data_IF_478041707267
#
_entry.id   IF_478041707267
#
_cell.length_a   1.000
_cell.length_b   1.000
_cell.length_c   1.000
_cell.angle_alpha   90.00
_cell.angle_beta   90.00
_cell.angle_gamma   90.00
#
_symmetry.space_group_name_H-M   'P 1'
#
loop_
_entity.id
_entity.type
_entity.pdbx_description
1 polymer ?
#
# COMPACT_ATOMS: atom_id res chain seq x y z
N UNK A 1 -25.40 12.11 -0.39
CA UNK A 1 -24.43 11.41 -0.04
C UNK A 1 -24.67 11.19 1.38
N UNK A 2 -24.86 9.93 1.73
CA UNK A 2 -25.07 9.15 2.77
C UNK A 2 -24.13 8.58 3.15
N UNK A 3 -23.41 8.82 4.17
CA UNK A 3 -22.26 8.30 4.93
C UNK A 3 -22.88 6.57 5.78
N UNK A 4 -22.03 5.68 5.02
CA UNK A 4 -22.24 4.31 5.59
C UNK A 4 -22.10 4.20 6.64
N UNK A 5 -22.82 4.15 7.51
CA UNK A 5 -22.59 3.84 9.22
C UNK A 5 -23.75 2.51 9.61
N UNK A 6 -23.23 1.78 8.94
CA UNK A 6 -23.46 -0.03 9.45
C UNK A 6 -22.65 -0.57 10.01
N UNK A 7 -22.75 -1.42 11.41
CA UNK A 7 -21.37 -1.92 11.95
C UNK A 7 -20.67 -3.16 10.53
N UNK A 8 -21.19 -3.52 9.78
CA UNK A 8 -21.05 -4.57 8.49
C UNK A 8 -19.99 -3.87 7.51
N UNK A 9 -20.31 -3.08 7.68
CA UNK A 9 -19.36 -2.25 6.58
C UNK A 9 -17.98 -1.88 7.60
N UNK A 10 -18.08 -1.03 8.62
CA UNK A 10 -16.69 -1.04 9.58
C UNK A 10 -16.00 -2.09 9.65
N UNK A 11 -16.62 -3.85 9.69
CA UNK A 11 -15.93 -4.92 9.91
C UNK A 11 -15.43 -5.15 8.35
N UNK A 12 -15.98 -4.96 7.74
CA UNK A 12 -15.43 -4.95 5.98
C UNK A 12 -14.31 -4.15 5.30
N UNK A 13 -14.05 -2.53 6.05
CA UNK A 13 -13.33 -1.94 6.29
C UNK A 13 -11.79 -2.51 6.85
N UNK A 14 -11.84 -3.02 8.43
CA UNK A 14 -11.38 -3.41 9.14
C UNK A 14 -10.58 -4.98 8.53
N UNK A 15 -10.88 -5.29 7.35
CA UNK A 15 -10.71 -6.64 7.03
C UNK A 15 -9.62 -6.17 5.98
N UNK A 16 -10.38 -5.18 5.22
CA UNK A 16 -9.32 -4.74 3.51
C UNK A 16 -8.15 -4.11 4.44
N UNK A 17 -8.35 -2.95 5.31
CA UNK A 17 -7.00 -2.59 5.54
C UNK A 17 -6.25 -3.53 6.69
N UNK A 18 -6.16 -4.97 7.05
CA UNK A 18 -5.52 -5.50 7.76
C UNK A 18 -5.01 -6.33 6.81
N UNK A 19 -5.34 -6.74 5.82
CA UNK A 19 -4.61 -7.11 4.32
C UNK A 19 -3.80 -6.37 3.71
N UNK A 20 -4.19 -5.51 3.40
CA UNK A 20 -3.35 -4.07 2.84
C UNK A 20 -1.87 -3.93 4.28
N UNK A 21 -1.88 -3.52 5.41
CA UNK A 21 -0.93 -3.74 6.30
C UNK A 21 -0.49 -4.93 6.27
N UNK A 22 -0.89 -6.02 5.84
CA UNK A 22 -0.20 -7.66 6.09
C UNK A 22 0.42 -7.91 4.85
N UNK A 23 0.50 -7.10 3.62
CA UNK A 23 1.45 -6.96 2.35
C UNK A 23 3.15 -6.49 2.58
N UNK A 24 3.47 -7.54 2.21
CA UNK A 24 5.09 -7.51 1.93
C UNK A 24 5.63 -6.89 0.68
N UNK A 25 6.90 -6.85 0.52
CA UNK A 25 8.35 -6.82 -0.45
C UNK A 25 7.25 -7.48 -1.58
N UNK A 26 7.30 -8.83 -1.26
CA UNK A 26 7.10 -10.14 -2.42
C UNK A 26 6.00 -9.98 -2.82
N UNK A 27 4.82 -9.41 -1.76
CA UNK A 27 3.81 -9.39 -2.45
C UNK A 27 3.57 -8.09 -3.65
N UNK A 28 4.05 -6.86 -2.96
CA UNK A 28 4.55 -5.67 -3.79
C UNK A 28 5.20 -5.80 -5.33
N UNK A 29 6.05 -6.89 -5.27
CA UNK A 29 6.86 -7.88 -6.55
C UNK A 29 5.94 -8.58 -7.74
N UNK A 30 5.16 -8.99 -6.63
CA UNK A 30 4.10 -9.87 -7.27
C UNK A 30 3.22 -8.82 -7.85
N UNK A 31 2.33 -7.89 -7.34
CA UNK A 31 1.68 -7.23 -8.42
C UNK A 31 2.63 -5.98 -9.40
N UNK A 32 4.05 -6.17 -9.44
CA UNK A 32 4.64 -5.54 -10.10
C UNK A 32 4.74 -3.86 -9.52
N UNK A 33 4.13 -3.41 -8.36
CA UNK A 33 4.43 -2.33 -7.68
C UNK A 33 5.80 -2.00 -6.64
N UNK A 34 6.25 -2.93 -6.99
CA UNK A 34 7.89 -3.08 -5.79
C UNK A 34 8.83 -2.08 -7.05
N UNK A 35 8.96 -2.19 -8.35
CA UNK A 35 9.94 -1.99 -9.35
C UNK A 35 10.17 -0.62 -9.22
N UNK A 36 8.86 0.44 -8.98
CA UNK A 36 9.25 2.04 -9.01
C UNK A 36 10.04 2.37 -7.80
N UNK A 37 9.74 1.61 -6.41
CA UNK A 37 10.08 1.46 -5.15
C UNK A 37 11.95 1.35 -5.49
N UNK A 38 12.66 0.15 -6.23
CA UNK A 38 14.17 -0.43 -6.27
C UNK A 38 14.22 0.48 -7.26
N UNK A 39 13.98 0.95 -7.80
CA UNK A 39 14.37 2.45 -9.00
C UNK A 39 14.92 3.30 -7.55
N UNK A 40 14.46 3.71 -7.19
CA UNK A 40 14.97 4.86 -6.32
C UNK A 40 16.40 4.95 -5.80
N UNK A 41 16.92 3.85 -5.25
CA UNK A 41 17.90 3.53 -4.75
C UNK A 41 18.60 2.16 -5.10
N UNK A 42 20.02 1.92 -5.11
CA UNK A 42 20.39 0.72 -5.67
C UNK A 42 20.33 -0.16 -4.04
N UNK A 43 19.54 0.41 -3.16
CA UNK A 43 19.60 -0.61 -1.97
C UNK A 43 18.37 -0.23 -1.23
N UNK A 44 17.03 0.06 -1.77
CA UNK A 44 15.52 0.11 -1.58
C UNK A 44 15.39 -1.05 -0.81
N UNK A 45 15.35 -0.68 0.85
CA UNK A 45 14.44 -1.52 1.52
C UNK A 45 13.42 -1.23 2.60
N UNK A 46 12.36 -2.22 2.22
CA UNK A 46 11.05 -2.54 2.67
C UNK A 46 10.73 -1.95 3.63
N UNK A 47 10.15 -1.49 4.61
CA UNK A 47 9.55 -1.19 5.75
C UNK A 47 7.83 -2.14 5.75
N UNK A 48 7.03 -0.62 5.67
CA UNK A 48 5.84 -1.34 5.89
C UNK A 48 5.30 -0.84 4.55
N UNK A 49 3.52 -1.34 5.02
CA UNK A 49 2.62 -0.72 4.16
C UNK A 49 1.51 -0.22 4.99
N UNK A 50 1.03 1.01 4.97
CA UNK A 50 -0.03 1.53 6.13
C UNK A 50 -1.48 1.96 5.22
N UNK A 51 -2.33 1.20 5.59
CA UNK A 51 -3.92 1.57 4.79
C UNK A 51 -4.27 2.71 5.80
N UNK A 52 -5.17 3.50 5.21
CA UNK A 52 -5.50 4.40 5.58
C UNK A 52 -7.09 4.06 5.37
N UNK A 53 -8.03 3.88 6.95
CA UNK A 53 -9.56 3.32 7.13
C UNK A 53 -9.97 4.21 6.37
N UNK A 54 -10.35 5.56 6.29
CA UNK A 54 -10.69 6.13 5.63
C UNK A 54 -10.96 6.91 4.86
N UNK A 55 -9.99 5.99 3.80
CA UNK A 55 -9.90 6.59 2.27
C UNK A 55 -10.84 5.16 1.77
N UNK A 56 -10.70 4.30 2.77
CA UNK A 56 -11.67 2.99 1.75
C UNK A 56 -13.06 3.38 1.21
N UNK A 57 -13.27 3.11 -0.39
CA UNK A 57 -14.15 3.17 -1.00
C UNK A 57 -14.80 1.77 -1.37
N UNK A 58 -15.96 1.42 -0.97
CA UNK A 58 -16.33 0.16 -1.79
C UNK A 58 -17.33 0.64 -2.39
N UNK A 59 -17.90 -0.30 -3.51
CA UNK A 59 -19.36 -0.40 -4.46
C UNK A 59 -20.13 -1.58 -3.73
N UNK A 60 -21.33 -1.62 -4.20
CA UNK A 60 -21.89 -2.66 -3.90
C UNK A 60 -22.28 -3.95 -4.55
N UNK A 61 -21.24 -3.93 -5.42
CA UNK A 61 -20.29 -5.24 -5.93
C UNK A 61 -19.04 -5.89 -5.30
N UNK A 62 -18.79 -5.34 -4.25
CA UNK A 62 -17.82 -5.39 -2.92
C UNK A 62 -16.53 -4.95 -3.77
N UNK A 63 -16.20 -4.50 -4.89
CA UNK A 63 -14.98 -4.17 -5.28
C UNK A 63 -14.89 -2.73 -4.50
N UNK A 64 -13.53 -2.67 -4.26
CA UNK A 64 -13.45 -1.81 -3.20
C UNK A 64 -11.64 -1.04 -3.82
N UNK A 65 -11.52 0.39 -3.44
CA UNK A 65 -10.21 1.22 -4.28
C UNK A 65 -10.03 1.87 -2.34
N UNK A 66 -8.46 1.30 -2.14
CA UNK A 66 -8.17 2.45 -0.75
C UNK A 66 -6.33 3.18 -0.96
N UNK A 67 -6.40 3.93 0.04
CA UNK A 67 -5.13 5.01 -0.19
C UNK A 67 -4.60 3.69 1.01
N UNK A 68 -2.91 3.70 0.53
CA UNK A 68 -1.89 3.54 1.69
C UNK A 68 -1.07 4.12 1.45
N UNK A 69 -0.09 4.21 2.17
CA UNK A 69 1.33 4.47 2.56
C UNK A 69 2.54 3.85 2.57
N UNK A 70 3.30 3.22 1.69
CA UNK A 70 4.53 2.49 1.78
C UNK A 70 5.43 2.99 2.36
N UNK A 71 6.07 2.33 3.16
CA UNK A 71 6.97 3.41 3.95
C UNK A 71 8.77 2.45 3.39
N UNK A 72 9.46 2.98 2.77
CA UNK A 72 10.97 2.37 2.29
C UNK A 72 12.03 3.00 2.95
N UNK A 73 13.38 2.71 3.27
CA UNK A 73 14.56 3.59 3.46
C UNK A 73 15.07 3.02 2.46
N UNK A 74 15.64 4.06 1.52
CA UNK A 74 16.56 4.38 0.90
C UNK A 74 18.34 4.45 1.72
N UNK A 75 18.65 3.83 1.00
CA UNK A 75 20.51 3.71 0.77
C UNK A 75 21.31 4.14 0.14
N UNK A 76 22.06 4.92 0.67
CA UNK A 76 22.65 5.76 -0.29
C UNK A 76 24.62 5.28 -0.33
N UNK A 77 25.47 5.00 -0.80
CA UNK A 77 26.61 5.00 -1.05
C UNK A 77 27.27 3.34 -1.26
N UNK A 78 28.58 3.71 -1.04
CA UNK A 78 28.91 1.91 -0.67
C UNK A 78 30.15 2.10 0.68
N UNK A 79 30.00 0.66 1.17
CA UNK A 79 30.88 0.91 2.04
C UNK A 79 30.73 0.99 3.46
N UNK A 80 31.90 2.02 4.10
CA UNK A 80 32.09 2.12 5.47
C UNK A 80 30.88 3.45 5.62
N UNK A 81 30.61 4.35 4.66
CA UNK A 81 29.82 5.57 5.12
C UNK A 81 28.77 5.34 3.84
N UNK A 82 27.75 4.68 4.07
CA UNK A 82 25.93 4.95 4.09
C UNK A 82 25.58 5.65 4.86
N UNK A 83 24.81 6.40 4.19
CA UNK A 83 23.73 6.90 4.38
C UNK A 83 22.02 6.24 4.19
N UNK A 84 21.41 6.43 5.09
CA UNK A 84 20.11 5.60 5.32
C UNK A 84 19.22 6.75 5.54
N UNK A 85 18.01 6.73 4.68
CA UNK A 85 17.10 7.66 4.44
C UNK A 85 15.32 7.15 4.77
N UNK A 86 14.90 7.08 5.29
CA UNK A 86 13.50 6.91 5.44
C UNK A 86 12.53 7.53 4.54
N UNK A 87 11.53 7.02 3.57
CA UNK A 87 10.84 7.98 2.61
C UNK A 87 9.63 6.95 3.05
N UNK A 88 8.78 7.74 2.04
CA UNK A 88 6.94 7.77 2.57
C UNK A 88 6.20 7.45 0.77
N UNK A 89 6.08 6.87 0.17
CA UNK A 89 5.22 6.78 -1.03
C UNK A 89 3.57 6.15 -0.74
N UNK A 90 2.48 7.18 -1.57
CA UNK A 90 1.28 6.90 -1.75
C UNK A 90 1.47 5.88 -2.49
N UNK A 91 0.14 5.01 -1.97
CA UNK A 91 -0.06 3.73 -3.34
C UNK A 91 -1.83 3.73 -3.12
N UNK A 92 -2.09 3.23 -4.13
CA UNK A 92 -3.53 3.08 -4.61
C UNK A 92 -4.00 1.39 -4.59
N UNK A 93 -4.15 1.05 -3.89
CA UNK A 93 -4.51 -0.71 -3.91
C UNK A 93 -6.17 -0.70 -4.01
N UNK A 94 -5.74 -1.52 -5.13
CA UNK A 94 -7.56 -2.10 -5.56
C UNK A 94 -7.85 -3.92 -5.49
N UNK A 95 -9.64 -4.17 -5.25
CA UNK A 95 -9.66 -5.50 -4.69
C UNK A 95 -11.32 -5.85 -4.82
N UNK A 96 -11.50 -6.77 -4.66
CA UNK A 96 -12.84 -7.28 -3.94
C UNK A 96 -12.46 -7.86 -2.51
N UNK A 97 -14.04 -7.66 -2.11
CA UNK A 97 -14.29 -7.65 -0.59
C UNK A 97 -15.38 -8.92 -0.77
N UNK A 98 -15.39 -9.85 -0.43
CA UNK A 98 -16.43 -10.92 -0.90
C UNK A 98 -16.70 -11.25 1.02
N UNK A 99 -17.64 -12.77 1.18
CA UNK A 99 -18.16 -13.12 2.86
C UNK A 99 -16.70 -13.52 3.18
N UNK A 100 -15.93 -12.60 3.92
CA UNK A 100 -15.19 -13.44 4.68
C UNK A 100 -13.49 -13.54 3.80
N UNK A 101 -13.29 -13.12 2.58
CA UNK A 101 -12.59 -12.87 1.98
C UNK A 101 -12.00 -11.87 1.07
N UNK A 102 -11.03 -10.98 1.13
CA UNK A 102 -10.64 -9.99 0.85
C UNK A 102 -9.30 -10.01 -0.34
N UNK A 103 -9.34 -10.10 -1.28
CA UNK A 103 -8.44 -10.16 -2.42
C UNK A 103 -8.51 -8.91 -3.16
N UNK A 104 -6.69 -8.60 -2.86
CA UNK A 104 -5.98 -7.44 -3.73
C UNK A 104 -6.08 -8.16 -5.17
N UNK A 105 -6.50 -7.16 -6.23
CA UNK A 105 -6.02 -7.51 -7.56
C UNK A 105 -5.23 -6.60 -8.00
N UNK A 106 -4.61 -5.29 -7.55
CA UNK A 106 -3.67 -3.91 -8.14
C UNK A 106 -3.39 -3.29 -7.20
N UNK A 107 -2.04 -3.10 -7.00
CA UNK A 107 -1.22 -1.67 -6.11
C UNK A 107 -0.76 -1.23 -7.25
N UNK A 108 -0.49 0.53 -6.52
CA UNK A 108 0.23 0.82 -7.49
C UNK A 108 0.84 2.03 -6.94
N UNK A 109 2.42 2.49 -6.93
CA UNK A 109 3.05 3.03 -5.81
C UNK A 109 3.17 4.63 -6.48
N UNK A 110 2.61 5.40 -6.43
CA UNK A 110 3.04 7.12 -6.96
C UNK A 110 4.56 7.24 -6.04
N UNK A 111 5.63 6.86 -7.17
CA UNK A 111 6.81 7.99 -6.56
C UNK A 111 7.56 8.79 -7.76
N UNK A 112 6.21 9.46 -7.72
CA UNK A 112 6.45 11.18 -8.50
C UNK A 112 7.23 11.85 -7.58
N UNK A 113 7.25 12.24 -6.17
CA UNK A 113 7.61 12.95 -5.34
C UNK A 113 8.71 12.81 -4.97
N UNK A 114 9.88 11.49 -5.80
CA UNK A 114 10.94 11.71 -5.62
C UNK A 114 11.49 12.09 -6.45
N UNK A 115 10.79 12.63 -7.66
CA UNK A 115 11.45 13.61 -8.98
C UNK A 115 11.22 15.04 -8.92
N UNK A 116 10.56 15.39 -7.75
CA UNK A 116 10.33 17.27 -7.79
C UNK A 116 11.10 17.77 -7.01
#
# INVERSE_FOLDING_TARGET
MTIARTTEERSSVDEIINEINALDQNALEDFGAWQALADLSSRTQFETVDGDPDSVVMDTEGRFEAIATVYVTLVYGSSDDEDSISDEYLATVRGRSGVGDVTIESIHVDTRSFYE
#
